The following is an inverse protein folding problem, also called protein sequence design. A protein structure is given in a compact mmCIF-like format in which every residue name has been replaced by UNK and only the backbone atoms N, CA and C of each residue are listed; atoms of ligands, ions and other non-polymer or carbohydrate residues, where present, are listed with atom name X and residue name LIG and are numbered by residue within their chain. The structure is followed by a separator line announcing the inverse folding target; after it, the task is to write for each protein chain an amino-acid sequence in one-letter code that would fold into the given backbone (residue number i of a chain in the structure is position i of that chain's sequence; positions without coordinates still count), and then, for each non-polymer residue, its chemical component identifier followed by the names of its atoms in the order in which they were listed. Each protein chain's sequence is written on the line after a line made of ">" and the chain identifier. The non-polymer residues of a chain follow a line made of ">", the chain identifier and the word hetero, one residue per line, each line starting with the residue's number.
data_IF_728174044117
#
_entry.id   IF_728174044117
#
_cell.length_a   1.000
_cell.length_b   1.000
_cell.length_c   1.000
_cell.angle_alpha   90.00
_cell.angle_beta   90.00
_cell.angle_gamma   90.00
#
_symmetry.space_group_name_H-M   'P 1'
#
loop_
_entity.id
_entity.type
_entity.pdbx_description
1 polymer ?
#
# COMPACT_ATOMS: atom_id res chain seq x y z
N UNK A 1 7.35 -6.18 -7.55
CA UNK A 1 7.92 -5.72 -6.31
C UNK A 1 7.56 -6.50 -5.14
N UNK A 2 8.98 -6.50 -4.33
CA UNK A 2 9.28 -6.89 -3.26
C UNK A 2 9.57 -6.62 -2.18
N UNK A 3 8.69 -6.13 -1.56
CA UNK A 3 8.49 -5.27 -0.40
C UNK A 3 9.36 -5.92 0.98
N UNK A 4 10.13 -5.45 1.56
CA UNK A 4 10.92 -5.79 2.75
C UNK A 4 10.95 -4.75 3.84
N UNK A 5 10.23 -5.41 4.90
CA UNK A 5 9.62 -4.96 6.21
C UNK A 5 10.89 -4.79 6.68
N UNK A 6 11.11 -3.82 7.36
CA UNK A 6 12.64 -3.42 8.73
C UNK A 6 11.57 -2.78 10.03
N UNK A 7 11.94 -2.97 10.60
CA UNK A 7 11.72 -2.17 12.16
C UNK A 7 11.38 -0.90 11.88
N UNK A 8 11.73 0.09 11.36
CA UNK A 8 11.96 1.42 11.01
C UNK A 8 11.15 1.95 9.70
N UNK A 9 10.73 1.49 9.00
CA UNK A 9 10.09 1.37 7.48
C UNK A 9 9.85 0.36 6.28
N UNK A 10 10.01 0.24 5.15
CA UNK A 10 9.04 -0.45 3.93
C UNK A 10 10.19 -0.13 3.03
N UNK A 11 11.19 -1.06 2.62
CA UNK A 11 11.27 -0.94 0.41
C UNK A 11 10.50 -1.25 0.08
N UNK A 12 10.63 -0.83 -0.61
CA UNK A 12 10.12 -0.83 -2.11
C UNK A 12 10.21 -0.35 -3.71
N UNK A 13 9.77 -1.07 -4.24
CA UNK A 13 10.82 -0.81 -5.78
C UNK A 13 9.38 -0.03 -6.54
N UNK A 14 10.08 1.71 -6.83
CA UNK A 14 8.63 2.51 -6.66
C UNK A 14 8.74 2.62 -8.68
N UNK A 15 7.95 3.35 -8.82
CA UNK A 15 7.33 3.33 -10.62
C UNK A 15 8.47 2.79 -11.86
N UNK A 16 9.59 3.25 -11.31
CA UNK A 16 10.84 3.15 -11.92
C UNK A 16 11.55 2.10 -11.78
N UNK A 17 11.13 1.64 -10.90
CA UNK A 17 12.09 0.20 -10.49
C UNK A 17 13.29 0.67 -9.17
N UNK A 18 13.19 1.82 -9.08
CA UNK A 18 14.26 1.75 -8.29
C UNK A 18 14.26 1.89 -7.05
N UNK A 19 14.98 1.40 -6.09
CA UNK A 19 14.68 1.10 -4.83
C UNK A 19 14.32 2.21 -4.09
N UNK A 20 13.14 2.46 -3.20
CA UNK A 20 12.34 3.33 -2.86
C UNK A 20 12.61 2.82 -0.82
N UNK A 21 12.88 4.31 -0.48
CA UNK A 21 12.26 3.44 1.37
C UNK A 21 11.34 4.49 2.32
N UNK A 22 10.34 4.02 2.73
CA UNK A 22 9.22 4.96 3.57
C UNK A 22 9.30 4.51 5.03
N UNK A 23 9.03 5.14 6.13
CA UNK A 23 9.71 5.21 7.33
C UNK A 23 8.03 4.91 7.92
N UNK A 24 7.99 4.42 8.40
CA UNK A 24 6.25 3.41 9.04
C UNK A 24 5.91 5.16 9.78
N UNK A 25 6.55 5.52 10.81
CA UNK A 25 6.36 6.89 11.06
C UNK A 25 5.68 8.00 10.47
N UNK A 26 6.01 8.51 9.05
CA UNK A 26 6.19 9.06 8.23
C UNK A 26 4.95 8.77 7.01
N UNK A 27 4.25 7.82 7.41
CA UNK A 27 3.14 6.97 5.86
C UNK A 27 1.97 7.83 6.09
N UNK A 28 1.66 8.70 7.09
CA UNK A 28 1.08 9.22 7.36
C UNK A 28 0.48 10.61 6.35
N UNK A 29 2.03 10.95 5.50
CA UNK A 29 2.22 11.84 5.00
C UNK A 29 2.34 11.54 3.47
N UNK A 30 2.12 10.66 3.19
CA UNK A 30 2.10 9.17 1.84
C UNK A 30 0.73 9.73 1.38
N UNK A 31 0.73 10.38 0.05
CA UNK A 31 -0.35 10.91 -0.22
C UNK A 31 -1.20 9.24 -0.77
N UNK A 32 -2.63 9.78 -0.96
CA UNK A 32 -3.42 8.54 -1.06
C UNK A 32 -3.58 7.61 -1.88
N UNK A 33 -2.55 8.48 -2.89
CA UNK A 33 -2.37 7.43 -4.48
C UNK A 33 -1.46 6.48 -4.31
N UNK A 34 -0.49 6.16 -3.75
CA UNK A 34 0.65 6.02 -3.27
C UNK A 34 0.39 4.73 -2.28
N UNK A 35 -0.38 5.14 -1.24
CA UNK A 35 -1.03 3.70 -0.24
C UNK A 35 -1.69 3.10 -1.15
N UNK A 36 -3.02 3.41 -1.80
CA UNK A 36 -3.45 2.66 -3.12
C UNK A 36 -2.21 1.78 -3.81
N UNK A 37 -1.59 2.44 -4.68
CA UNK A 37 -0.16 1.79 -5.35
C UNK A 37 0.26 0.59 -4.48
N UNK A 38 0.67 0.62 -3.21
CA UNK A 38 1.10 -0.15 -2.51
C UNK A 38 -0.05 -1.30 -2.52
N UNK A 39 -1.18 -1.47 -2.11
CA UNK A 39 -2.35 -2.28 -1.68
C UNK A 39 -2.56 -3.17 -3.15
N UNK A 40 -2.38 -2.55 -4.46
CA UNK A 40 -2.60 -3.34 -5.49
C UNK A 40 -1.15 -4.06 -5.62
N UNK A 41 -0.36 -3.73 -5.54
CA UNK A 41 1.36 -4.59 -5.34
C UNK A 41 1.12 -5.19 -4.50
N UNK A 42 0.68 -5.39 -3.56
CA UNK A 42 0.90 -6.99 -2.57
C UNK A 42 -0.54 -8.03 -3.12
N UNK A 43 -1.54 -6.86 -3.74
CA UNK A 43 -2.60 -8.35 -4.05
C UNK A 43 -2.08 -8.94 -5.37
N UNK A 44 -1.51 -8.32 -6.11
CA UNK A 44 -0.76 -8.72 -7.60
C UNK A 44 0.27 -9.60 -6.86
N UNK A 45 1.29 -9.48 -6.16
CA UNK A 45 2.34 -10.43 -5.27
C UNK A 45 2.68 -10.78 -4.67
N UNK A 46 1.75 -12.18 -4.39
CA UNK A 46 1.69 -12.87 -3.36
C UNK A 46 2.94 -13.98 -2.57
N UNK A 47 3.93 -12.88 -1.38
CA UNK A 47 4.82 -13.28 -0.92
C UNK A 47 4.39 -12.92 0.53
N UNK A 48 5.06 -14.41 1.54
CA UNK A 48 4.32 -14.39 2.71
C UNK A 48 4.89 -12.67 3.31
N UNK A 49 6.09 -12.08 3.07
CA UNK A 49 6.47 -10.51 2.87
C UNK A 49 5.19 -9.59 3.11
N UNK A 50 4.49 -9.91 1.81
CA UNK A 50 3.60 -8.77 1.61
C UNK A 50 2.44 -9.21 2.08
N UNK A 51 2.39 -10.46 2.61
CA UNK A 51 1.09 -10.61 3.25
C UNK A 51 0.91 -9.82 4.18
N UNK A 52 2.07 -9.99 5.08
CA UNK A 52 2.12 -8.84 6.47
C UNK A 52 2.09 -7.59 6.30
N UNK A 53 2.75 -7.18 5.05
CA UNK A 53 2.71 -6.39 5.37
C UNK A 53 1.55 -5.47 4.68
N UNK A 54 0.34 -6.36 3.89
CA UNK A 54 -0.81 -5.76 3.69
C UNK A 54 -1.58 -5.76 5.08
N UNK A 55 -1.12 -6.70 6.02
CA UNK A 55 -2.54 -6.75 7.15
C UNK A 55 -1.98 -4.85 7.66
N UNK A 56 -0.55 -4.24 8.00
CA UNK A 56 -0.40 -3.27 8.32
C UNK A 56 -1.36 -1.93 7.16
N UNK A 57 -0.76 -2.19 6.16
CA UNK A 57 -1.31 -1.31 5.55
C UNK A 57 -2.69 -1.12 5.09
N UNK A 58 -3.68 -2.09 5.61
CA UNK A 58 -4.74 -1.83 5.69
C UNK A 58 -5.30 -0.96 7.10
N UNK A 59 -4.31 -1.65 8.12
CA UNK A 59 -5.07 -0.82 9.21
C UNK A 59 -4.56 0.80 9.05
N UNK A 60 -3.35 1.27 8.18
CA UNK A 60 -3.25 2.98 7.63
C UNK A 60 -4.51 3.23 6.96
N UNK A 61 -4.80 2.56 5.94
CA UNK A 61 -5.89 3.12 5.35
C UNK A 61 -7.21 3.00 5.72
N UNK A 62 -7.46 2.54 6.96
CA UNK A 62 -8.64 2.64 7.73
C UNK A 62 -8.26 3.77 8.58
N UNK A 63 -7.01 4.30 8.83
CA UNK A 63 -6.95 5.30 10.19
C UNK A 63 -6.21 6.43 9.44
N UNK A 64 -6.38 6.54 8.25
CA UNK A 64 -5.93 7.68 7.02
C UNK A 64 -7.46 8.96 7.33
N UNK A 65 -6.98 10.17 7.33
CA UNK A 65 -8.00 11.42 7.15
C UNK A 65 -8.76 11.08 5.71
N UNK A 66 -8.15 11.57 5.06
CA UNK A 66 -8.65 11.11 3.12
C UNK A 66 -9.73 9.78 2.89
N UNK A 67 -10.45 9.29 4.02
CA UNK A 67 -11.62 8.15 3.95
C UNK A 67 -12.70 8.12 2.35
N UNK A 68 -12.95 9.38 1.75
CA UNK A 68 -13.67 9.23 1.08
C UNK A 68 -12.94 9.50 -0.38
N UNK A 69 -11.84 9.49 -0.43
CA UNK A 69 -10.59 9.58 -1.37
C UNK A 69 -10.13 8.13 -1.52
N UNK A 70 -9.84 7.39 -0.49
CA UNK A 70 -9.47 5.77 -0.46
C UNK A 70 -10.44 5.10 -1.28
N UNK A 71 -12.01 5.46 -0.68
CA UNK A 71 -13.60 4.63 -0.50
C UNK A 71 -13.65 4.77 -2.66
N UNK A 72 -13.46 5.91 -2.69
CA UNK A 72 -13.74 6.53 -4.64
C UNK A 72 -12.59 6.03 -5.20
N UNK A 73 -11.08 5.39 -4.61
CA UNK A 73 -9.89 4.74 -5.23
C UNK A 73 -10.16 3.29 -4.88
N UNK A 74 -10.75 3.07 -4.10
CA UNK A 74 -11.62 1.43 -4.20
C UNK A 74 -12.44 0.99 -4.92
N UNK A 75 -13.60 1.74 -4.91
CA UNK A 75 -14.62 1.26 -6.10
C UNK A 75 -14.26 1.37 -7.37
N UNK A 76 -13.23 2.16 -7.86
CA UNK A 76 -12.82 2.45 -9.54
C UNK A 76 -11.53 1.15 -9.45
N UNK A 77 -11.18 0.42 -8.30
CA UNK A 77 -9.98 -0.64 -8.49
C UNK A 77 -10.89 -1.99 -8.35
N UNK A 78 -11.51 -2.28 -7.65
CA UNK A 78 -12.95 -3.29 -8.11
C UNK A 78 -13.48 -3.41 -9.34
N UNK A 79 -14.27 -1.60 -10.17
CA UNK A 79 -14.40 -2.12 -11.34
C UNK A 79 -13.29 -2.49 -12.28
N UNK A 80 -11.85 -2.46 -12.18
CA UNK A 80 -11.36 -2.95 -12.70
C UNK A 80 -10.78 -4.65 -12.19
N UNK A 81 -11.40 -5.04 -11.64
CA UNK A 81 -11.31 -6.07 -10.55
C UNK A 81 -10.24 -6.48 -10.27
N UNK A 82 -9.74 -5.67 -9.56
CA UNK A 82 -8.99 -5.51 -8.57
C UNK A 82 -9.98 -5.91 -6.95
N UNK A 83 -9.98 -7.05 -6.71
CA UNK A 83 -10.63 -7.53 -5.07
C UNK A 83 -9.92 -6.80 -4.33
N UNK A 84 -10.39 -5.77 -2.76
CA UNK A 84 -9.27 -5.47 -2.44
C UNK A 84 -9.79 -6.17 -0.67
N UNK A 85 -10.85 -7.11 -0.55
CA UNK A 85 -11.10 -7.68 0.44
C UNK A 85 -10.24 -8.47 1.53
#
# INVERSE_FOLDING_TARGET
>A
MVIKEHEYGIFFSDVFGDQAFQRWNEIHKVYVETLVTYLVSFIMVKTPENARFGIKLRKLITDHPDQDKLKSKKVKLEALGYHMD
#
